data_IF_095331540294
#
_entry.id   IF_095331540294
#
_cell.length_a   1.000
_cell.length_b   1.000
_cell.length_c   1.000
_cell.angle_alpha   90.00
_cell.angle_beta   90.00
_cell.angle_gamma   90.00
#
_symmetry.space_group_name_H-M   'P 1'
#
loop_
_entity.id
_entity.type
_entity.pdbx_description
1 polymer ?
#
# COMPACT_ATOMS: atom_id res chain seq x y z
N UNK A 1 13.96 -6.21 -20.39
CA UNK A 1 14.89 -7.17 -19.99
C UNK A 1 13.67 -8.51 -20.81
N UNK A 2 12.15 -8.28 -20.52
CA UNK A 2 11.89 -9.34 -20.90
C UNK A 2 10.86 -9.41 -22.32
N UNK A 3 11.32 -8.54 -23.14
CA UNK A 3 11.40 -8.75 -24.19
C UNK A 3 12.15 -9.44 -25.33
N UNK A 4 13.50 -9.13 -24.41
CA UNK A 4 14.75 -10.41 -25.09
C UNK A 4 14.63 -11.93 -24.79
N UNK A 5 14.26 -11.65 -23.29
CA UNK A 5 13.84 -13.14 -23.02
C UNK A 5 12.52 -13.78 -23.72
N UNK A 6 11.75 -13.15 -23.97
CA UNK A 6 10.70 -13.95 -25.26
C UNK A 6 10.90 -14.26 -26.26
N UNK A 7 11.99 -13.47 -26.76
CA UNK A 7 12.69 -13.94 -28.01
C UNK A 7 13.62 -15.42 -28.15
N UNK A 8 14.44 -15.18 -26.97
CA UNK A 8 15.12 -16.44 -26.89
C UNK A 8 14.03 -18.23 -26.37
N UNK A 9 12.78 -17.63 -25.60
CA UNK A 9 12.11 -18.79 -25.35
C UNK A 9 11.74 -19.08 -26.57
N UNK A 10 11.10 -18.60 -27.66
CA UNK A 10 10.63 -18.75 -29.23
C UNK A 10 11.48 -19.13 -29.90
N UNK A 11 13.46 -19.19 -29.84
CA UNK A 11 14.25 -19.40 -30.33
C UNK A 11 14.50 -21.13 -30.06
N UNK A 12 14.12 -21.39 -28.51
CA UNK A 12 14.37 -22.40 -27.92
C UNK A 12 13.32 -23.28 -29.01
N UNK A 13 11.91 -22.88 -28.76
CA UNK A 13 11.10 -23.48 -29.06
C UNK A 13 11.24 -24.14 -30.30
N UNK A 14 11.39 -23.10 -31.44
CA UNK A 14 11.71 -23.38 -32.95
C UNK A 14 12.66 -24.10 -33.32
N UNK A 15 13.75 -24.03 -32.49
CA UNK A 15 14.91 -25.12 -32.51
C UNK A 15 14.31 -26.46 -32.04
N UNK A 16 13.72 -26.75 -31.07
CA UNK A 16 12.61 -28.01 -30.58
C UNK A 16 11.90 -28.74 -31.87
N UNK A 17 10.91 -27.65 -32.24
CA UNK A 17 10.58 -28.59 -33.76
C UNK A 17 11.26 -28.55 -34.27
N UNK A 18 12.44 -27.69 -34.96
CA UNK A 18 12.78 -28.19 -36.15
C UNK A 18 13.47 -29.36 -35.74
N UNK A 19 14.07 -29.79 -34.84
CA UNK A 19 14.55 -30.86 -34.80
C UNK A 19 14.30 -32.21 -34.48
N UNK A 20 12.70 -32.00 -34.16
CA UNK A 20 12.12 -33.21 -34.07
C UNK A 20 11.74 -33.37 -35.69
N UNK A 21 11.02 -32.22 -37.36
CA UNK A 21 11.20 -32.59 -37.72
C UNK A 21 12.12 -33.02 -38.52
N UNK A 22 13.36 -32.52 -38.35
CA UNK A 22 14.62 -33.14 -39.05
C UNK A 22 14.89 -34.62 -38.66
N UNK A 23 14.62 -34.75 -37.08
CA UNK A 23 14.83 -36.62 -37.00
C UNK A 23 13.77 -37.30 -37.54
N UNK A 24 12.41 -37.19 -38.08
CA UNK A 24 11.24 -37.60 -38.33
C UNK A 24 11.52 -37.69 -39.25
N UNK A 25 12.02 -36.59 -40.80
CA UNK A 25 12.50 -36.50 -42.17
C UNK A 25 13.44 -37.43 -42.30
N UNK A 26 14.41 -37.48 -41.25
CA UNK A 26 15.83 -38.08 -41.49
C UNK A 26 15.42 -39.65 -41.47
N UNK A 27 14.77 -40.13 -40.48
CA UNK A 27 14.56 -41.60 -40.31
C UNK A 27 13.40 -42.06 -41.39
N UNK A 28 12.50 -41.20 -41.70
CA UNK A 28 11.87 -41.57 -42.66
C UNK A 28 12.70 -41.95 -44.27
N UNK A 29 13.28 -41.16 -44.53
CA UNK A 29 14.49 -41.27 -45.49
C UNK A 29 15.41 -41.72 -46.01
N UNK A 30 16.30 -41.86 -44.64
CA UNK A 30 17.51 -42.36 -44.27
C UNK A 30 17.47 -43.67 -44.42
N UNK A 31 16.63 -44.04 -43.04
CA UNK A 31 16.60 -45.55 -42.89
C UNK A 31 15.02 -46.20 -43.48
N UNK A 32 14.34 -45.39 -44.35
CA UNK A 32 13.15 -45.97 -45.05
C UNK A 32 12.45 -46.22 -43.87
N UNK A 33 11.79 -45.71 -43.05
CA UNK A 33 11.45 -46.40 -42.03
C UNK A 33 9.55 -45.62 -42.14
N UNK A 34 8.86 -46.37 -41.78
CA UNK A 34 7.17 -46.18 -41.52
C UNK A 34 6.95 -44.81 -41.00
N UNK A 35 6.32 -43.81 -40.94
CA UNK A 35 5.90 -42.06 -40.79
C UNK A 35 5.97 -42.56 -38.89
N UNK A 36 5.60 -43.65 -38.49
CA UNK A 36 5.24 -43.85 -37.01
C UNK A 36 6.30 -44.65 -36.58
N UNK A 37 7.20 -45.02 -37.16
CA UNK A 37 8.29 -45.69 -36.71
C UNK A 37 9.58 -44.33 -36.67
N UNK A 38 9.44 -43.21 -37.71
CA UNK A 38 10.13 -42.56 -37.73
C UNK A 38 9.89 -41.62 -36.76
N UNK A 39 8.87 -41.18 -35.85
CA UNK A 39 8.28 -40.74 -35.19
C UNK A 39 8.92 -40.93 -33.70
N UNK A 40 8.38 -42.21 -33.43
CA UNK A 40 9.09 -43.31 -32.50
C UNK A 40 10.04 -42.97 -32.03
N UNK A 41 10.82 -43.58 -32.79
CA UNK A 41 12.14 -43.18 -33.01
C UNK A 41 13.47 -41.81 -33.03
N UNK A 42 12.95 -41.18 -33.35
CA UNK A 42 12.83 -39.30 -33.60
C UNK A 42 12.92 -39.24 -31.49
N UNK A 43 11.63 -39.34 -31.27
CA UNK A 43 11.23 -39.32 -29.81
C UNK A 43 12.08 -39.96 -28.80
N UNK A 44 12.38 -41.08 -28.76
CA UNK A 44 13.34 -41.83 -28.06
C UNK A 44 14.29 -41.40 -27.84
N UNK A 45 14.90 -41.12 -29.34
CA UNK A 45 16.06 -40.37 -29.08
C UNK A 45 16.52 -39.13 -28.50
N UNK A 46 15.51 -38.47 -29.21
CA UNK A 46 15.98 -36.28 -28.57
C UNK A 46 14.98 -36.92 -27.02
N UNK A 47 14.35 -37.54 -26.64
CA UNK A 47 13.95 -37.73 -25.06
C UNK A 47 15.13 -38.22 -24.25
N UNK A 48 16.27 -38.79 -24.80
CA UNK A 48 17.63 -39.54 -24.12
C UNK A 48 17.16 -40.45 -23.45
N UNK A 49 15.94 -41.23 -23.60
CA UNK A 49 14.98 -42.87 -22.94
C UNK A 49 16.14 -43.73 -23.75
N UNK A 50 15.86 -43.62 -25.22
CA UNK A 50 16.97 -44.74 -26.11
C UNK A 50 16.89 -46.29 -25.97
N UNK A 51 15.36 -46.34 -25.82
CA UNK A 51 15.40 -47.91 -26.04
C UNK A 51 16.00 -48.97 -26.85
N UNK A 52 16.53 -48.32 -28.22
CA UNK A 52 17.13 -49.43 -29.36
C UNK A 52 16.31 -49.13 -30.32
N UNK A 53 16.62 -49.57 -31.74
CA UNK A 53 16.22 -49.26 -33.02
C UNK A 53 15.10 -50.31 -32.99
N UNK A 54 14.10 -49.37 -33.65
CA UNK A 54 13.08 -49.94 -34.12
C UNK A 54 12.90 -51.13 -35.74
N UNK A 55 14.03 -51.07 -36.41
CA UNK A 55 14.62 -51.79 -37.34
C UNK A 55 16.35 -51.41 -37.23
N UNK A 56 16.51 -52.12 -38.21
CA UNK A 56 18.39 -52.13 -38.17
C UNK A 56 18.63 -51.05 -39.03
N UNK A 57 19.19 -50.05 -38.45
CA UNK A 57 19.83 -48.76 -39.84
C UNK A 57 21.05 -49.44 -40.19
N UNK A 58 20.64 -48.89 -41.46
CA UNK A 58 21.73 -48.36 -42.61
C UNK A 58 22.81 -47.93 -42.08
N UNK A 59 24.30 -47.62 -42.52
CA UNK A 59 25.13 -46.78 -42.24
C UNK A 59 24.90 -45.43 -42.60
N UNK A 60 24.53 -45.41 -43.52
CA UNK A 60 24.36 -43.45 -43.45
C UNK A 60 23.38 -43.25 -42.14
N UNK A 61 22.30 -43.88 -41.92
CA UNK A 61 21.24 -43.66 -41.04
C UNK A 61 21.75 -43.50 -40.05
N UNK A 62 22.78 -44.59 -39.26
CA UNK A 62 23.88 -44.29 -38.12
C UNK A 62 24.60 -43.14 -37.81
N UNK A 63 25.23 -42.93 -39.43
CA UNK A 63 25.79 -41.17 -39.15
C UNK A 63 25.34 -40.15 -38.22
N UNK A 64 23.74 -40.48 -39.63
CA UNK A 64 22.82 -39.31 -39.07
C UNK A 64 22.34 -39.36 -37.62
N UNK A 65 22.15 -40.74 -36.92
CA UNK A 65 21.14 -41.04 -35.82
C UNK A 65 22.58 -40.08 -34.61
N UNK A 66 24.21 -40.43 -34.89
CA UNK A 66 24.95 -40.20 -34.08
C UNK A 66 25.34 -38.35 -34.22
N UNK A 67 24.57 -37.51 -35.43
CA UNK A 67 24.51 -36.12 -35.86
C UNK A 67 23.38 -36.05 -34.87
N UNK A 68 22.24 -35.98 -34.75
CA UNK A 68 20.94 -35.88 -33.74
C UNK A 68 21.03 -35.83 -32.53
N UNK A 69 21.76 -37.02 -32.10
CA UNK A 69 21.71 -37.32 -31.07
C UNK A 69 22.77 -36.14 -29.82
N UNK A 70 24.35 -35.69 -30.92
CA UNK A 70 25.22 -34.09 -30.60
C UNK A 70 24.19 -33.19 -30.45
N UNK A 71 23.39 -33.21 -31.84
CA UNK A 71 22.63 -31.62 -31.80
C UNK A 71 21.74 -31.92 -30.80
N UNK A 72 20.73 -32.64 -30.85
CA UNK A 72 19.63 -32.83 -29.13
C UNK A 72 20.14 -32.59 -27.93
N UNK A 73 21.27 -33.18 -27.97
CA UNK A 73 21.98 -33.07 -25.95
C UNK A 73 22.21 -30.68 -25.82
N UNK A 74 22.78 -30.77 -27.47
CA UNK A 74 23.36 -29.17 -27.07
C UNK A 74 21.97 -28.29 -27.70
N UNK A 75 20.74 -28.71 -27.68
CA UNK A 75 19.13 -27.79 -27.94
C UNK A 75 18.71 -28.19 -26.60
N UNK A 76 18.67 -29.42 -26.31
CA UNK A 76 17.93 -29.50 -24.83
C UNK A 76 19.14 -28.78 -23.90
N UNK A 77 19.89 -29.02 -23.88
CA UNK A 77 20.64 -27.99 -22.43
C UNK A 77 20.70 -26.33 -22.60
N UNK A 78 20.48 -25.71 -23.97
CA UNK A 78 20.23 -24.63 -24.17
C UNK A 78 18.82 -24.30 -23.99
N UNK A 79 17.91 -25.21 -23.65
CA UNK A 79 16.22 -24.79 -23.61
C UNK A 79 16.09 -25.05 -22.27
N UNK A 80 17.24 -26.22 -21.55
CA UNK A 80 17.10 -26.12 -19.84
C UNK A 80 17.80 -24.98 -19.09
N UNK A 81 18.60 -24.19 -20.07
CA UNK A 81 19.31 -23.30 -19.24
C UNK A 81 18.87 -21.67 -19.44
N UNK A 82 17.89 -21.63 -20.57
CA UNK A 82 16.75 -20.61 -20.48
C UNK A 82 15.48 -20.62 -19.47
N UNK A 83 15.31 -21.94 -19.65
CA UNK A 83 14.06 -22.12 -18.07
C UNK A 83 14.50 -21.94 -16.65
N UNK A 84 16.23 -22.03 -16.36
CA UNK A 84 16.53 -21.98 -15.17
C UNK A 84 17.18 -19.97 -15.30
N UNK A 85 17.62 -19.77 -15.62
CA UNK A 85 17.46 -18.26 -15.81
C UNK A 85 16.37 -17.57 -15.98
N UNK A 86 15.38 -18.18 -16.58
CA UNK A 86 13.98 -17.36 -16.48
C UNK A 86 13.69 -17.65 -14.96
N UNK A 87 13.58 -18.65 -14.01
CA UNK A 87 13.30 -18.74 -13.05
C UNK A 87 13.92 -18.51 -11.86
N UNK A 88 15.76 -18.42 -11.77
CA UNK A 88 16.33 -18.17 -11.08
C UNK A 88 16.53 -16.06 -11.42
N UNK A 89 15.89 -15.67 -12.49
CA UNK A 89 15.91 -13.99 -12.48
C UNK A 89 15.22 -13.19 -11.98
N UNK A 90 13.94 -13.79 -12.04
CA UNK A 90 12.23 -13.40 -11.39
C UNK A 90 12.61 -13.42 -9.81
N UNK A 91 13.08 -14.34 -8.85
CA UNK A 91 12.95 -14.60 -7.52
C UNK A 91 14.75 -13.14 -7.05
N UNK A 92 15.12 -13.39 -8.08
CA UNK A 92 16.48 -12.39 -7.98
C UNK A 92 16.19 -11.23 -8.21
N UNK A 93 15.17 -10.63 -9.11
CA UNK A 93 14.22 -9.36 -9.03
C UNK A 93 13.34 -9.05 -8.27
N UNK A 94 12.43 -9.66 -7.54
CA UNK A 94 11.85 -9.65 -6.61
C UNK A 94 12.47 -9.51 -4.74
N UNK A 95 13.43 -10.56 -4.47
CA UNK A 95 14.09 -9.81 -3.50
C UNK A 95 15.50 -8.61 -3.22
N UNK A 96 15.71 -8.19 -4.75
CA UNK A 96 16.09 -6.71 -5.02
C UNK A 96 15.57 -5.80 -4.80
N UNK A 97 14.11 -5.91 -5.08
CA UNK A 97 12.98 -4.73 -5.26
C UNK A 97 12.43 -4.92 -3.70
N UNK A 98 12.50 -6.13 -3.11
CA UNK A 98 12.36 -6.35 -1.55
C UNK A 98 13.20 -5.41 -1.08
N UNK A 99 14.16 -5.68 -1.36
CA UNK A 99 15.70 -4.98 0.02
C UNK A 99 15.59 -3.44 -0.25
N UNK A 100 15.43 -3.17 -1.83
CA UNK A 100 14.99 -2.09 -1.92
C UNK A 100 14.15 -1.04 -1.13
N UNK A 101 12.75 -1.21 -1.24
CA UNK A 101 11.44 -0.97 -0.29
C UNK A 101 11.91 -1.13 1.17
N UNK A 102 12.95 -2.07 1.50
CA UNK A 102 13.09 -1.95 2.59
C UNK A 102 14.13 -0.94 3.62
N UNK A 103 14.67 -0.53 2.43
CA UNK A 103 16.06 0.52 2.61
C UNK A 103 15.19 1.65 3.20
N UNK A 104 14.64 2.07 2.08
CA UNK A 104 12.99 3.23 1.87
C UNK A 104 13.03 3.11 3.23
N UNK A 105 12.32 2.18 3.67
CA UNK A 105 11.17 2.18 5.07
C UNK A 105 12.16 2.33 6.28
N UNK A 106 13.22 1.94 5.99
CA UNK A 106 14.23 1.56 7.00
C UNK A 106 15.21 3.18 7.72
N UNK A 107 15.04 4.27 6.17
CA UNK A 107 15.28 5.42 6.72
C UNK A 107 14.22 6.58 7.06
N UNK A 108 13.05 5.85 7.07
CA UNK A 108 11.97 6.62 7.50
C UNK A 108 11.94 6.83 9.43
N UNK A 109 11.72 7.76 9.47
CA UNK A 109 11.62 8.56 10.88
C UNK A 109 9.82 8.87 11.18
N UNK A 110 9.05 9.01 12.31
CA UNK A 110 8.05 9.70 12.40
C UNK A 110 6.90 9.33 11.68
N UNK A 111 6.63 8.36 10.73
CA UNK A 111 6.34 8.37 9.22
C UNK A 111 4.69 7.50 10.44
N UNK A 112 3.60 7.05 9.11
CA UNK A 112 2.47 6.46 9.27
C UNK A 112 2.31 4.76 9.27
N UNK A 113 2.29 3.88 10.11
CA UNK A 113 2.21 2.59 9.29
C UNK A 113 0.51 2.50 9.36
N UNK A 114 0.04 2.00 7.68
CA UNK A 114 -1.14 1.64 7.85
C UNK A 114 -1.25 -0.11 7.53
N UNK A 115 -2.26 -0.75 8.64
CA UNK A 115 -2.51 -2.09 8.86
C UNK A 115 -3.64 -2.15 7.57
N UNK A 116 -3.89 -3.00 6.45
CA UNK A 116 -4.68 -3.44 5.39
C UNK A 116 -4.89 -2.03 4.50
N UNK A 117 -5.03 -2.78 3.29
CA UNK A 117 -5.16 -1.99 2.46
C UNK A 117 -6.74 -2.53 1.64
N UNK A 118 -7.29 -2.63 2.28
CA UNK A 118 -9.18 -2.69 1.72
C UNK A 118 -9.50 -1.20 1.92
N UNK A 119 -10.81 -0.82 2.09
CA UNK A 119 -11.50 -0.04 1.57
C UNK A 119 -11.30 1.27 2.63
N UNK A 120 -11.00 1.05 3.99
CA UNK A 120 -10.52 2.18 4.83
C UNK A 120 -9.23 2.25 4.84
N UNK A 121 -8.29 1.21 5.04
CA UNK A 121 -6.82 1.52 4.50
C UNK A 121 -6.58 1.92 3.39
N UNK A 122 -7.15 2.03 2.22
CA UNK A 122 -6.84 2.31 1.20
C UNK A 122 -7.52 3.86 1.14
N UNK A 123 -8.13 4.27 1.61
CA UNK A 123 -8.42 6.07 2.04
C UNK A 123 -7.90 6.34 2.83
N UNK A 124 -7.83 6.04 3.99
CA UNK A 124 -6.54 6.63 4.78
C UNK A 124 -5.04 6.65 4.36
N UNK A 125 -4.79 6.02 3.30
CA UNK A 125 -3.30 5.75 2.62
C UNK A 125 -3.57 7.07 1.60
N UNK A 126 -4.63 7.19 0.82
CA UNK A 126 -4.49 8.60 -0.51
C UNK A 126 -4.84 9.25 0.36
N UNK A 127 -5.25 9.63 1.73
CA UNK A 127 -5.34 11.10 2.29
C UNK A 127 -4.12 11.48 2.96
N UNK A 128 -3.53 10.94 3.30
CA UNK A 128 -2.03 11.10 3.97
C UNK A 128 -0.97 11.18 2.83
N UNK A 129 -1.08 10.60 1.47
CA UNK A 129 -0.40 11.04 0.33
C UNK A 129 -1.09 12.79 0.19
N UNK A 130 -2.29 12.78 0.44
CA UNK A 130 -2.64 14.45 0.12
C UNK A 130 -2.39 15.41 0.68
N UNK A 131 -1.80 15.01 2.10
CA UNK A 131 -1.23 15.84 3.44
C UNK A 131 0.06 15.47 2.76
N UNK A 132 0.96 15.10 2.18
CA UNK A 132 2.46 14.78 2.04
C UNK A 132 3.25 14.00 3.27
N UNK A 133 2.42 12.93 3.91
CA UNK A 133 2.45 12.52 5.53
C UNK A 133 3.37 11.23 4.56
N UNK A 134 4.65 10.98 5.21
CA UNK A 134 5.29 9.51 4.75
C UNK A 134 4.51 8.36 5.49
N UNK A 135 4.22 7.43 4.61
CA UNK A 135 3.76 6.25 5.40
C UNK A 135 3.91 5.09 4.42
N UNK A 136 4.29 3.86 5.51
CA UNK A 136 4.11 2.36 4.70
C UNK A 136 2.88 1.73 5.31
N UNK A 137 2.32 0.94 4.13
CA UNK A 137 1.29 -0.11 4.84
C UNK A 137 1.94 -1.26 4.51
N UNK A 138 1.48 -2.28 5.63
CA UNK A 138 1.26 -3.32 5.81
C UNK A 138 0.09 -4.24 5.03
N UNK A 139 0.05 -4.92 3.75
CA UNK A 139 -0.89 -5.26 3.36
C UNK A 139 -0.39 -7.43 2.97
N UNK A 140 -1.29 -8.42 3.24
CA UNK A 140 -0.79 -9.97 3.22
C UNK A 140 -1.03 -10.20 1.96
N UNK A 141 -1.93 -9.55 0.92
CA UNK A 141 -2.38 -9.97 -0.26
C UNK A 141 -0.71 -9.52 -1.57
N UNK A 142 -0.34 -10.11 -1.77
CA UNK A 142 0.72 -9.87 -3.04
C UNK A 142 0.44 -9.59 -4.23
N UNK A 143 -0.87 -10.01 -4.83
CA UNK A 143 -1.65 -8.69 -6.06
C UNK A 143 -1.91 -7.51 -5.69
N UNK A 144 -2.69 -7.48 -4.77
CA UNK A 144 -2.88 -5.87 -4.06
C UNK A 144 -1.48 -5.27 -4.16
N UNK A 145 -0.56 -5.58 -3.49
CA UNK A 145 0.80 -4.69 -3.25
C UNK A 145 1.70 -4.65 -4.61
N UNK A 146 1.65 -5.80 -5.55
CA UNK A 146 1.75 -5.56 -6.49
C UNK A 146 0.98 -4.41 -7.99
N UNK A 147 -0.30 -4.81 -7.63
CA UNK A 147 -1.10 -3.16 -8.27
C UNK A 147 -0.64 -2.02 -7.59
N UNK A 148 -0.32 -1.69 -6.30
CA UNK A 148 -0.63 -0.61 -6.11
C UNK A 148 0.67 0.35 -5.64
N UNK A 149 1.80 -1.23 -5.58
CA UNK A 149 3.24 -0.44 -5.49
C UNK A 149 3.89 0.88 -5.86
N UNK A 150 4.18 1.68 -5.87
CA UNK A 150 4.93 2.96 -6.04
C UNK A 150 5.90 3.51 -5.33
N UNK A 151 6.49 4.32 -6.14
CA UNK A 151 7.94 5.40 -5.47
C UNK A 151 7.52 5.89 -4.01
N UNK A 152 6.05 6.24 -4.36
CA UNK A 152 5.69 6.86 -2.97
C UNK A 152 4.78 6.08 -2.04
N UNK A 153 3.96 5.15 -2.71
CA UNK A 153 3.76 4.06 -1.67
C UNK A 153 3.87 2.97 -1.26
N UNK A 154 4.92 2.82 -0.36
CA UNK A 154 5.54 1.53 0.26
C UNK A 154 4.90 0.38 0.89
N UNK A 155 4.94 -0.66 0.23
CA UNK A 155 4.66 -1.70 1.28
C UNK A 155 5.44 -2.77 1.89
N UNK A 156 5.05 -3.67 3.07
CA UNK A 156 5.38 -4.45 3.36
C UNK A 156 4.28 -5.74 3.34
N UNK A 157 5.11 -6.62 2.63
CA UNK A 157 4.04 -7.70 2.08
C UNK A 157 3.83 -8.61 3.53
N UNK A 158 3.04 -9.03 4.05
CA UNK A 158 3.18 -9.91 5.29
C UNK A 158 1.86 -10.01 6.22
N UNK A 159 1.67 -10.84 7.11
CA UNK A 159 -0.16 -11.03 8.37
C UNK A 159 0.96 -10.01 9.45
N UNK A 160 0.13 -8.72 9.70
CA UNK A 160 0.45 -8.05 10.23
C UNK A 160 0.27 -8.36 12.37
N UNK A 161 -0.26 -9.65 12.46
CA UNK A 161 -0.43 -10.30 13.66
C UNK A 161 0.85 -11.50 13.85
N UNK A 162 2.48 -10.75 13.12
CA UNK A 162 3.25 -10.88 13.39
C UNK A 162 4.08 -9.45 13.60
N UNK A 163 4.72 -9.84 14.90
CA UNK A 163 5.88 -8.99 15.01
C UNK A 163 6.62 -8.32 14.20
N UNK A 164 7.42 -9.87 13.28
CA UNK A 164 8.54 -9.26 12.79
C UNK A 164 8.01 -8.45 11.72
N UNK A 165 6.71 -8.23 10.92
CA UNK A 165 6.11 -7.60 10.16
C UNK A 165 5.81 -6.02 10.53
N UNK A 166 5.71 -5.89 11.32
CA UNK A 166 5.72 -4.35 12.02
C UNK A 166 6.90 -4.00 12.62
N UNK A 167 7.52 -4.88 12.94
CA UNK A 167 8.76 -4.42 13.23
C UNK A 167 9.76 -4.07 11.75
N UNK A 168 9.22 -5.04 10.40
CA UNK A 168 10.07 -4.31 9.10
C UNK A 168 9.13 -3.04 8.90
N UNK A 169 8.00 -2.74 9.25
CA UNK A 169 7.22 -1.68 8.61
C UNK A 169 7.42 -0.32 9.71
N UNK A 170 9.17 -0.94 10.68
CA UNK A 170 9.54 0.66 10.83
C UNK A 170 8.29 0.82 12.36
N UNK A 171 8.35 0.12 13.29
CA UNK A 171 6.67 0.53 14.16
C UNK A 171 7.70 0.92 15.69
N UNK A 172 9.01 1.03 15.56
CA UNK A 172 9.70 1.76 16.70
C UNK A 172 9.79 2.93 16.54
N UNK A 173 9.89 3.38 15.40
CA UNK A 173 9.80 4.56 14.59
C UNK A 173 8.95 5.72 14.54
N UNK A 174 8.07 4.67 13.77
CA UNK A 174 6.58 5.84 13.65
C UNK A 174 6.03 6.01 14.69
N UNK A 175 5.61 7.40 14.44
CA UNK A 175 4.78 8.04 14.91
C UNK A 175 3.21 7.29 15.12
N UNK A 176 2.79 6.85 14.38
CA UNK A 176 1.37 6.57 14.52
C UNK A 176 1.22 5.26 13.37
N UNK A 177 0.15 4.40 14.33
CA UNK A 177 -0.55 2.95 13.91
C UNK A 177 -1.84 2.83 13.28
N UNK A 178 -1.98 2.87 12.05
CA UNK A 178 -4.23 2.88 11.79
C UNK A 178 -4.00 1.71 11.53
N UNK A 179 -4.68 0.81 12.39
CA UNK A 179 -5.34 -0.51 11.93
C UNK A 179 -6.82 -0.68 11.62
N UNK A 180 -6.71 -0.85 10.46
CA UNK A 180 -7.95 -1.04 9.06
C UNK A 180 -8.45 -2.60 8.53
N UNK A 181 -7.67 -3.47 9.42
CA UNK A 181 -8.62 -5.15 8.98
C UNK A 181 -9.65 -4.94 8.84
N UNK A 182 -10.42 -5.98 8.32
CA UNK A 182 -11.79 -6.04 8.12
C UNK A 182 -12.23 -7.07 9.26
N UNK A 183 -11.50 -7.89 10.15
CA UNK A 183 -11.37 -8.43 11.39
C UNK A 183 -11.44 -7.63 12.50
N UNK A 184 -12.18 -7.80 13.34
CA UNK A 184 -12.01 -6.80 15.35
C UNK A 184 -10.88 -7.33 15.60
N UNK A 185 -10.75 -9.33 15.87
CA UNK A 185 -9.46 -9.63 16.56
C UNK A 185 -8.33 -9.74 16.04
N UNK A 186 -8.32 -9.63 14.70
CA UNK A 186 -6.65 -9.14 14.01
C UNK A 186 -6.45 -7.43 14.45
N UNK A 187 -7.39 -6.79 14.52
CA UNK A 187 -7.31 -5.54 14.91
C UNK A 187 -6.72 -5.64 16.06
N UNK A 188 -7.13 -6.31 17.13
CA UNK A 188 -7.15 -6.07 18.68
C UNK A 188 -5.46 -6.59 18.90
N UNK A 189 -5.28 -7.57 17.84
CA UNK A 189 -4.00 -8.54 17.86
C UNK A 189 -2.86 -7.38 17.73
N UNK A 190 -2.88 -6.73 16.33
CA UNK A 190 -2.01 -5.85 16.10
C UNK A 190 -1.79 -4.46 17.05
N UNK A 191 -3.29 -4.12 17.70
CA UNK A 191 -3.08 -3.28 18.81
C UNK A 191 -2.54 -3.62 19.86
N UNK A 192 -2.56 -4.29 20.24
CA UNK A 192 -1.61 -4.93 21.52
C UNK A 192 0.13 -5.53 21.37
N UNK A 193 0.16 -6.06 19.72
CA UNK A 193 2.00 -6.24 19.64
C UNK A 193 1.73 -4.81 19.49
N UNK A 194 1.38 -3.82 18.70
CA UNK A 194 2.46 -2.25 18.24
C UNK A 194 2.45 -1.78 19.98
N UNK A 195 1.51 -1.65 20.80
CA UNK A 195 1.73 -0.93 22.22
C UNK A 195 2.74 -1.83 22.58
N UNK A 196 3.14 -2.93 22.87
CA UNK A 196 4.16 -3.98 23.46
C UNK A 196 5.16 -3.37 23.07
N UNK A 197 5.80 -3.35 21.13
CA UNK A 197 6.66 -3.11 20.95
C UNK A 197 7.19 -1.39 20.85
N UNK A 198 6.20 -0.28 21.15
CA UNK A 198 6.34 0.79 20.95
C UNK A 198 5.30 1.36 21.86
N UNK A 199 5.61 1.45 23.37
CA UNK A 199 4.74 2.38 23.95
C UNK A 199 4.09 3.48 23.95
N UNK A 200 4.79 4.59 23.41
CA UNK A 200 4.46 5.65 22.87
C UNK A 200 3.87 6.08 21.29
N UNK A 201 3.70 4.94 20.62
CA UNK A 201 2.79 4.89 19.34
C UNK A 201 1.54 5.67 19.50
N UNK A 202 0.89 6.47 18.75
CA UNK A 202 -0.02 6.72 18.70
C UNK A 202 -1.17 5.76 17.54
N UNK A 203 -1.79 4.74 18.45
CA UNK A 203 -2.56 3.93 17.54
C UNK A 203 -4.08 4.29 17.11
N UNK A 204 -4.67 4.31 16.15
CA UNK A 204 -5.81 4.36 15.85
C UNK A 204 -6.08 3.12 15.23
N UNK A 205 -7.73 2.21 15.89
CA UNK A 205 -7.99 1.20 15.07
C UNK A 205 -9.43 1.33 14.76
N UNK A 206 -9.46 0.50 13.57
CA UNK A 206 -11.11 0.24 13.54
C UNK A 206 -11.73 -0.79 14.90
N UNK A 207 -12.82 -0.59 14.43
CA UNK A 207 -14.02 -1.70 15.13
C UNK A 207 -15.20 -1.78 14.11
N UNK A 208 -15.67 -2.85 14.35
CA UNK A 208 -17.58 -3.44 13.56
C UNK A 208 -18.34 -2.74 14.39
N UNK A 209 -17.92 -4.09 15.68
CA UNK A 209 -18.61 -4.14 16.97
C UNK A 209 -18.40 -3.46 18.37
N UNK A 210 -19.77 -2.51 18.83
CA UNK A 210 -19.75 -2.17 19.68
C UNK A 210 -18.95 -2.67 21.07
N UNK A 211 -18.98 -4.16 21.00
CA UNK A 211 -18.52 -4.47 21.97
C UNK A 211 -17.12 -4.68 21.98
N UNK A 212 -16.20 -4.31 20.72
CA UNK A 212 -14.90 -4.52 20.62
C UNK A 212 -14.63 -2.86 21.20
N UNK A 213 -15.36 -1.89 20.92
CA UNK A 213 -14.43 -0.73 20.91
C UNK A 213 -13.60 -0.37 22.28
N UNK A 214 -14.52 -0.66 23.03
CA UNK A 214 -13.95 -1.14 24.41
C UNK A 214 -12.44 -1.93 24.55
N UNK A 215 -12.58 -2.96 24.04
CA UNK A 215 -10.97 -4.00 24.15
C UNK A 215 -10.45 -3.03 23.61
N UNK A 216 -10.84 -2.97 22.51
CA UNK A 216 -9.59 -1.88 21.52
C UNK A 216 -8.76 -0.77 22.69
N UNK A 217 -9.39 -0.19 23.10
CA UNK A 217 -9.63 1.23 23.94
C UNK A 217 -8.70 0.28 25.41
N UNK A 218 -9.11 -0.36 25.79
CA UNK A 218 -8.40 -1.10 27.21
C UNK A 218 -7.14 -1.94 26.50
N UNK A 219 -6.51 -2.71 25.45
CA UNK A 219 -5.72 -2.71 24.38
C UNK A 219 -4.38 -1.94 24.17
N UNK A 220 -4.51 -0.65 24.13
CA UNK A 220 -4.03 0.76 24.25
C UNK A 220 -4.50 1.40 22.97
N UNK A 221 -5.24 1.05 21.97
CA UNK A 221 -6.01 2.39 21.41
C UNK A 221 -6.25 3.61 21.72
N UNK A 222 -5.36 4.47 21.22
CA UNK A 222 -5.91 5.96 21.72
C UNK A 222 -7.07 6.52 20.97
N UNK A 223 -7.10 5.77 20.02
CA UNK A 223 -8.91 5.93 18.95
C UNK A 223 -8.92 5.09 17.99
N UNK A 224 -10.20 4.68 18.62
CA UNK A 224 -11.29 3.67 17.88
C UNK A 224 -12.09 4.57 16.95
N UNK A 225 -12.33 3.72 15.41
CA UNK A 225 -13.26 4.56 14.88
C UNK A 225 -14.05 3.33 14.44
N UNK A 226 -15.63 3.45 14.51
CA UNK A 226 -16.30 2.63 13.77
C UNK A 226 -17.34 3.21 12.60
N UNK A 227 -16.49 2.80 11.36
CA UNK A 227 -16.71 3.11 10.03
C UNK A 227 -18.47 3.74 9.99
N UNK A 228 -18.92 2.33 9.67
CA UNK A 228 -20.14 1.54 9.52
C UNK A 228 -21.20 2.26 10.06
N UNK A 229 -20.79 2.36 11.48
CA UNK A 229 -21.69 3.20 12.22
C UNK A 229 -21.85 4.56 12.16
N UNK A 230 -20.51 5.37 11.87
CA UNK A 230 -20.56 6.55 11.17
C UNK A 230 -21.00 7.01 9.87
N UNK A 231 -21.05 5.86 8.81
CA UNK A 231 -21.78 6.02 7.83
C UNK A 231 -22.97 5.93 7.79
N UNK A 232 -23.82 4.83 8.53
CA UNK A 232 -25.17 5.03 8.46
C UNK A 232 -25.88 6.03 9.92
N UNK A 233 -25.19 6.93 10.65
CA UNK A 233 -25.71 8.04 11.07
C UNK A 233 -25.72 9.07 10.23
N UNK A 234 -24.79 9.17 9.12
CA UNK A 234 -24.65 10.45 8.40
C UNK A 234 -25.74 9.62 7.44
N UNK A 235 -25.62 8.68 6.53
CA UNK A 235 -26.95 8.82 5.59
C UNK A 235 -28.50 9.20 6.64
N UNK A 236 -28.73 8.31 7.38
CA UNK A 236 -29.79 8.83 8.22
C UNK A 236 -29.83 10.35 8.53
N UNK A 237 -29.15 11.29 9.11
CA UNK A 237 -28.90 12.62 9.02
C UNK A 237 -29.08 13.47 7.66
N UNK A 238 -28.96 12.92 6.45
CA UNK A 238 -29.34 13.44 5.58
C UNK A 238 -30.55 13.24 4.87
N UNK A 239 -31.19 12.33 5.52
CA UNK A 239 -32.87 12.37 5.40
C UNK A 239 -33.58 13.25 6.60
N UNK A 240 -33.04 13.38 7.35
CA UNK A 240 -33.25 14.19 8.75
C UNK A 240 -32.93 15.55 9.34
N UNK A 241 -32.19 16.32 8.75
CA UNK A 241 -31.56 17.56 8.32
C UNK A 241 -30.59 17.44 7.45
N UNK A 242 -31.17 17.06 5.83
CA UNK A 242 -30.25 17.28 4.74
C UNK A 242 -29.70 18.74 4.59
N UNK A 243 -30.40 19.83 4.61
CA UNK A 243 -29.21 21.36 4.85
C UNK A 243 -28.59 21.42 5.49
N UNK A 244 -28.49 21.13 6.93
CA UNK A 244 -27.71 21.06 7.55
C UNK A 244 -26.31 20.41 7.56
N UNK A 245 -26.73 19.14 6.64
CA UNK A 245 -25.27 18.34 6.83
C UNK A 245 -24.78 18.64 5.36
N UNK A 246 -25.56 19.71 4.57
CA UNK A 246 -25.10 19.83 3.34
C UNK A 246 -24.29 21.23 3.72
N UNK A 247 -24.58 22.02 4.60
CA UNK A 247 -23.82 23.10 5.05
C UNK A 247 -22.44 22.70 5.59
N UNK A 248 -22.84 21.46 6.42
CA UNK A 248 -21.31 21.14 7.29
C UNK A 248 -20.41 20.62 6.15
N UNK A 249 -21.06 19.55 5.33
CA UNK A 249 -19.58 19.19 3.93
C UNK A 249 -19.22 20.40 3.44
N UNK A 250 -19.74 21.34 3.01
CA UNK A 250 -19.87 22.46 2.34
C UNK A 250 -18.46 23.26 3.40
N UNK A 251 -18.55 23.74 4.53
CA UNK A 251 -17.37 23.70 5.61
C UNK A 251 -16.22 23.03 5.48
N UNK A 252 -15.32 23.68 4.24
CA UNK A 252 -13.98 23.01 3.81
C UNK A 252 -12.57 23.43 4.86
N UNK A 253 -12.22 21.73 5.85
CA UNK A 253 -11.12 22.15 6.83
C UNK A 253 -9.71 21.88 5.72
N UNK A 254 -9.01 23.34 5.41
CA UNK A 254 -7.57 23.28 4.79
C UNK A 254 -7.30 22.56 4.17
N UNK A 255 -8.12 22.57 2.81
CA UNK A 255 -7.60 21.41 1.65
C UNK A 255 -8.03 22.29 0.31
N UNK A 256 -6.97 22.43 -0.78
CA UNK A 256 -7.24 23.02 -1.80
C UNK A 256 -7.62 24.48 -1.97
N UNK A 257 -7.03 25.54 -1.32
CA UNK A 257 -7.07 27.13 -0.70
C UNK A 257 -8.79 27.97 -0.50
N UNK A 258 -9.34 26.67 -0.66
CA UNK A 258 -10.93 27.17 0.42
C UNK A 258 -11.00 26.40 1.78
N UNK A 259 -10.41 27.22 2.84
CA UNK A 259 -10.77 27.42 3.82
C UNK A 259 -11.14 28.25 4.53
N UNK A 260 -12.22 27.45 5.32
CA UNK A 260 -13.86 28.29 5.96
C UNK A 260 -13.97 27.63 7.42
N UNK A 261 -13.32 26.58 8.06
CA UNK A 261 -12.73 26.79 9.52
C UNK A 261 -11.10 26.99 9.62
N UNK A 262 -10.82 27.52 10.51
CA UNK A 262 -9.34 27.22 11.00
C UNK A 262 -9.51 27.48 12.35
N UNK A 263 -8.57 26.85 12.86
CA UNK A 263 -7.70 26.85 14.49
C UNK A 263 -6.67 27.86 14.51
N UNK A 264 -7.28 28.49 15.32
CA UNK A 264 -5.96 30.13 15.77
C UNK A 264 -5.33 29.63 17.27
N UNK A 265 -3.84 29.41 17.40
CA UNK A 265 -3.38 29.21 19.02
C UNK A 265 -3.55 30.72 19.84
N UNK A 266 -3.51 30.70 21.23
CA UNK A 266 -3.52 31.90 21.80
C UNK A 266 -2.54 32.72 21.00
N UNK A 267 -0.76 32.31 20.78
CA UNK A 267 0.04 32.65 21.39
C UNK A 267 -0.23 33.27 19.34
N UNK A 268 -0.72 33.30 18.80
CA UNK A 268 -0.83 33.95 17.12
C UNK A 268 -1.80 35.26 17.36
N UNK A 269 -2.96 35.03 18.60
CA UNK A 269 -4.27 35.97 18.45
C UNK A 269 -3.79 36.97 19.88
N UNK A 270 -2.67 36.63 20.53
CA UNK A 270 -2.06 37.21 21.57
C UNK A 270 -0.35 37.09 21.90
N UNK A 271 0.30 38.05 20.95
CA UNK A 271 1.55 37.62 20.72
C UNK A 271 2.71 38.38 21.78
N UNK A 272 2.05 38.99 22.48
CA UNK A 272 2.68 39.84 24.07
C UNK A 272 2.12 39.07 25.29
N UNK A 273 1.39 37.90 24.83
CA UNK A 273 1.22 37.00 25.44
C UNK A 273 0.32 37.56 27.24
N UNK A 274 -0.52 38.60 26.94
CA UNK A 274 -1.69 39.30 27.70
C UNK A 274 -2.46 38.63 27.75
N UNK A 275 -3.27 37.98 28.97
CA UNK A 275 -4.93 37.76 28.94
C UNK A 275 -5.82 39.00 28.24
N UNK A 276 -6.38 38.42 27.06
CA UNK A 276 -7.48 39.34 26.64
C UNK A 276 -8.95 38.92 26.55
N UNK A 277 -9.70 39.08 26.50
CA UNK A 277 -11.02 38.95 26.39
C UNK A 277 -11.39 38.43 24.28
N UNK A 278 -12.23 37.66 24.32
CA UNK A 278 -12.86 37.59 23.05
C UNK A 278 -12.77 38.86 22.37
N UNK A 279 -13.51 39.83 23.09
CA UNK A 279 -13.93 41.29 22.54
C UNK A 279 -12.81 41.80 22.96
N UNK A 280 -11.68 41.95 23.47
CA UNK A 280 -10.45 42.58 23.56
C UNK A 280 -9.73 42.56 22.32
N UNK A 281 -9.38 41.18 21.80
CA UNK A 281 -8.84 40.48 20.14
C UNK A 281 -10.08 41.25 18.67
N UNK A 282 -11.18 41.62 18.54
CA UNK A 282 -12.00 42.11 18.02
C UNK A 282 -11.92 41.41 16.89
N UNK A 283 -11.48 40.04 16.61
CA UNK A 283 -11.53 39.57 15.23
C UNK A 283 -12.07 39.58 14.07
N UNK A 284 -13.50 40.02 14.60
CA UNK A 284 -14.60 40.29 13.62
C UNK A 284 -14.17 41.27 12.91
N UNK A 285 -14.21 42.32 13.70
CA UNK A 285 -13.88 43.65 12.75
C UNK A 285 -12.85 43.72 12.34
N UNK A 286 -11.69 43.10 12.43
CA UNK A 286 -10.41 43.37 11.93
C UNK A 286 -10.47 42.25 10.64
N UNK A 287 -11.01 41.14 10.80
CA UNK A 287 -10.28 40.01 9.17
C UNK A 287 -11.93 39.16 8.87
N UNK A 288 -13.35 39.88 9.26
CA UNK A 288 -13.94 39.39 9.08
C UNK A 288 -14.82 38.20 9.17
N UNK A 289 -13.97 37.23 10.21
CA UNK A 289 -14.11 36.17 10.91
C UNK A 289 -14.93 36.05 11.60
N UNK A 290 -15.71 34.87 12.36
CA UNK A 290 -16.30 34.74 13.46
C UNK A 290 -16.17 33.72 14.12
N UNK A 291 -15.49 33.68 15.33
CA UNK A 291 -14.95 33.04 16.79
C UNK A 291 -16.48 31.91 17.24
N UNK A 292 -16.24 30.41 16.53
CA UNK A 292 -17.23 29.89 16.83
C UNK A 292 -17.07 28.88 17.70
N UNK A 293 -15.70 28.54 18.23
CA UNK A 293 -15.69 27.84 19.30
C UNK A 293 -14.46 28.13 20.10
N UNK A 294 -14.00 27.75 21.25
CA UNK A 294 -13.07 27.60 22.31
C UNK A 294 -12.29 26.24 22.66
N UNK A 295 -11.38 26.05 22.83
CA UNK A 295 -10.47 25.23 23.48
C UNK A 295 -9.92 25.33 24.64
N UNK A 296 -10.17 24.78 26.01
CA UNK A 296 -9.44 25.26 26.92
C UNK A 296 -8.05 24.46 27.00
N UNK A 297 -7.07 24.92 27.53
CA UNK A 297 -5.59 24.35 27.99
C UNK A 297 -5.68 22.33 28.37
N UNK A 298 -6.90 22.43 28.77
CA UNK A 298 -6.89 20.83 29.46
C UNK A 298 -7.88 20.30 28.67
N UNK A 299 -8.64 20.73 27.26
CA UNK A 299 -8.79 20.28 26.36
C UNK A 299 -10.40 20.07 26.37
N UNK A 300 -11.39 20.92 27.14
CA UNK A 300 -12.77 21.32 27.11
C UNK A 300 -12.85 22.22 26.03
N UNK A 301 -14.16 22.41 25.48
CA UNK A 301 -14.64 22.42 24.18
C UNK A 301 -16.19 23.54 24.96
N UNK A 302 -15.58 24.88 24.47
CA UNK A 302 -16.85 25.76 24.42
C UNK A 302 -17.56 25.91 23.30
N UNK A 303 -18.87 25.65 22.81
CA UNK A 303 -19.24 26.05 21.51
C UNK A 303 -19.73 27.61 22.05
N UNK A 304 -19.74 28.73 20.88
CA UNK A 304 -20.63 29.60 20.71
C UNK A 304 -19.93 30.73 22.00
N UNK A 305 -18.48 30.70 22.40
CA UNK A 305 -18.26 31.46 23.63
C UNK A 305 -18.62 32.87 23.68
N UNK A 306 -18.59 33.06 25.06
CA UNK A 306 -19.13 34.52 24.93
C UNK A 306 -18.34 35.94 24.93
N UNK A 307 -18.19 36.73 24.52
CA UNK A 307 -17.34 38.13 23.98
C UNK A 307 -16.47 38.54 25.25
N UNK A 308 -17.36 37.90 26.62
CA UNK A 308 -16.42 38.00 28.08
C UNK A 308 -15.42 37.61 27.98
N UNK A 309 -15.56 36.23 27.88
CA UNK A 309 -14.50 35.22 28.05
C UNK A 309 -13.13 35.16 27.59
N UNK A 310 -12.26 35.35 28.55
CA UNK A 310 -11.12 34.99 28.56
C UNK A 310 -9.95 34.28 27.99
N UNK A 311 -8.84 34.87 27.28
CA UNK A 311 -8.54 33.67 26.64
C UNK A 311 -7.22 33.49 27.57
N UNK A 312 -6.86 31.91 27.90
CA UNK A 312 -5.48 31.53 28.59
C UNK A 312 -4.75 30.81 27.65
N UNK A 313 -3.41 30.57 27.87
CA UNK A 313 -2.32 30.28 27.40
C UNK A 313 -2.58 28.96 26.92
N UNK A 314 -2.09 28.69 25.58
CA UNK A 314 -2.35 26.86 24.93
C UNK A 314 -3.85 26.78 24.78
N UNK A 315 -5.00 27.78 24.96
CA UNK A 315 -5.86 27.94 24.04
C UNK A 315 -5.82 27.60 22.77
N UNK A 316 -6.61 27.48 21.95
CA UNK A 316 -7.20 27.56 20.56
C UNK A 316 -8.58 27.69 20.11
N UNK A 317 -8.56 28.86 19.85
CA UNK A 317 -9.78 29.42 18.98
C UNK A 317 -9.91 28.52 17.60
N UNK A 318 -11.42 28.11 17.37
CA UNK A 318 -12.40 27.74 16.24
C UNK A 318 -12.45 29.04 15.28
N UNK A 319 -12.46 29.39 14.42
CA UNK A 319 -12.62 30.66 13.95
C UNK A 319 -13.49 30.06 12.50
N UNK A 320 -14.08 30.72 11.81
CA UNK A 320 -15.37 30.71 10.42
C UNK A 320 -15.01 31.87 9.44
N UNK A 321 -14.69 31.69 8.70
CA UNK A 321 -14.95 33.09 7.91
C UNK A 321 -14.86 32.70 5.91
N UNK A 322 -15.47 33.22 5.09
CA UNK A 322 -14.99 32.89 3.65
C UNK A 322 -13.38 33.11 3.63
N UNK A 323 -13.34 32.55 2.23
CA UNK A 323 -11.56 32.54 1.98
C UNK A 323 -10.88 33.48 1.81
N UNK A 324 -11.42 34.45 1.63
CA UNK A 324 -10.80 36.10 1.69
C UNK A 324 -10.85 36.18 3.10
N UNK A 325 -11.65 36.17 3.67
CA UNK A 325 -11.52 36.51 5.46
C UNK A 325 -10.44 35.56 6.11
N UNK A 326 -10.69 34.55 5.51
CA UNK A 326 -8.95 33.87 6.31
C UNK A 326 -7.64 34.46 6.07
N UNK A 327 -7.74 34.69 4.73
CA UNK A 327 -6.60 35.17 4.33
C UNK A 327 -6.41 36.62 4.83
N UNK A 328 -7.28 37.69 4.97
CA UNK A 328 -7.25 38.52 6.21
C UNK A 328 -6.74 38.22 7.42
N UNK A 329 -7.16 36.67 8.36
CA UNK A 329 -7.13 36.63 9.63
C UNK A 329 -5.13 36.11 9.28
N UNK A 330 -4.93 35.42 8.36
CA UNK A 330 -3.56 34.94 8.38
C UNK A 330 -2.66 36.23 8.26
N UNK A 331 -3.17 37.74 7.70
CA UNK A 331 -2.22 38.51 6.86
C UNK A 331 -2.26 39.48 8.79
N UNK A 332 -3.17 39.34 9.00
CA UNK A 332 -4.01 40.67 10.75
C UNK A 332 -2.75 39.72 11.76
N UNK A 333 -3.20 38.75 12.06
CA UNK A 333 -2.28 37.35 13.05
C UNK A 333 -0.72 37.31 12.48
N UNK A 334 -0.34 36.96 11.51
CA UNK A 334 1.02 36.48 11.10
C UNK A 334 0.77 34.99 11.31
N UNK A 335 0.19 34.10 10.74
CA UNK A 335 -0.28 32.88 10.87
C UNK A 335 -0.25 32.14 10.02
#
# INVERSE_FOLDING_TARGET
MLKIFRSRIYVAILLIISMLMLGVFGFRFLAEYTWTDAVYMTMITISTVGFGEVQPLNDSAKIFTVILILVSVIVLGYAISIITEYILSRSNFELIKQRSVQKKIDSLNNHVIVVGFGRNGKQAAQKLTTYGRPFVVIERDEEIVNKFHSDQMLFVTGNANEDEVLVQAGVKRASTLISALPDDSDNLFVVLSARQINPDLKIISRASEETTYQKLKFAGADNVIMPDKIGGDHMASLVVVPDLVEFLDNLQVATEGRVNVQQVTFEAVCPDLKTRSIRDIDLRNKTGCSIIGYKSAEGDYIINPEASLKLERGCILIVIGRPEQIENLHREFAI
#
